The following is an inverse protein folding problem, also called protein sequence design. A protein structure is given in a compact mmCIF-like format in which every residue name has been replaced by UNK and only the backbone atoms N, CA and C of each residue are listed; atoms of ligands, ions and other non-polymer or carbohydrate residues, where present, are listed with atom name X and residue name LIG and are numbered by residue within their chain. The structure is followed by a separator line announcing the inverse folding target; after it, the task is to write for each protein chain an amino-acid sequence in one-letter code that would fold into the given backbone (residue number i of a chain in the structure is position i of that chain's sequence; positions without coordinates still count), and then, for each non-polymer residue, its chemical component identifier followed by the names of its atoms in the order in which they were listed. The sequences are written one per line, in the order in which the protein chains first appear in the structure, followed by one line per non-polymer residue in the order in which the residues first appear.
data_IF_007181533630
#
_entry.id   IF_007181533630
#
_cell.length_a   1.000
_cell.length_b   1.000
_cell.length_c   1.000
_cell.angle_alpha   90.00
_cell.angle_beta   90.00
_cell.angle_gamma   90.00
#
_symmetry.space_group_name_H-M   'P 1'
#
loop_
_entity.id
_entity.type
_entity.pdbx_description
1 polymer ?
#
# COMPACT_ATOMS: atom_id res chain seq x y z
N UNK A 1 -11.68 -21.85 7.57
CA UNK A 1 -12.55 -22.39 8.12
C UNK A 1 -14.11 -22.66 7.08
N UNK A 2 -13.59 -21.81 6.19
CA UNK A 2 -15.13 -21.94 5.09
C UNK A 2 -14.61 -21.97 3.79
N UNK A 3 -13.41 -22.35 3.53
CA UNK A 3 -12.88 -22.44 2.20
C UNK A 3 -13.06 -21.04 1.09
N UNK A 4 -13.15 -20.09 1.96
CA UNK A 4 -13.07 -18.56 1.30
C UNK A 4 -11.52 -18.51 0.87
N UNK A 5 -11.63 -18.09 -0.22
CA UNK A 5 -10.01 -17.39 -1.33
C UNK A 5 -10.21 -16.14 -0.12
N UNK A 6 -8.94 -15.33 0.11
CA UNK A 6 -8.47 -14.01 0.65
C UNK A 6 -7.30 -13.14 -0.44
N UNK A 7 -8.24 -12.29 -0.56
CA UNK A 7 -7.10 -11.07 -1.47
C UNK A 7 -6.70 -9.95 -0.53
N UNK A 8 -5.46 -10.04 -0.51
CA UNK A 8 -4.79 -8.83 0.34
C UNK A 8 -5.50 -7.60 -0.18
N UNK A 9 -5.68 -6.47 0.01
CA UNK A 9 -5.23 -5.58 -0.49
C UNK A 9 -4.01 -4.75 0.30
N UNK A 10 -2.73 -4.34 -0.79
CA UNK A 10 -1.37 -3.93 -0.07
C UNK A 10 -1.25 -2.89 -0.94
N UNK A 11 -2.20 -2.11 -1.30
CA UNK A 11 -1.90 -0.45 -1.91
C UNK A 11 -0.90 0.22 -1.03
N UNK A 12 -1.13 0.12 0.27
CA UNK A 12 -0.08 1.04 1.32
C UNK A 12 0.36 0.03 2.45
N UNK A 13 0.60 -1.05 2.29
CA UNK A 13 1.16 -1.85 2.86
C UNK A 13 2.61 -2.63 2.91
N UNK A 14 3.11 -2.37 2.00
CA UNK A 14 4.47 -3.15 1.07
C UNK A 14 5.63 -2.82 2.41
N UNK A 15 6.38 -3.70 2.71
CA UNK A 15 6.61 -4.08 3.90
C UNK A 15 6.99 -3.91 5.16
N UNK A 16 5.35 -4.14 5.12
CA UNK A 16 4.70 -4.21 6.67
C UNK A 16 4.08 -5.76 7.17
N UNK A 17 4.48 -6.52 8.30
CA UNK A 17 4.54 -7.78 8.42
C UNK A 17 3.82 -8.25 9.47
N UNK A 18 2.91 -9.40 9.58
CA UNK A 18 1.79 -10.01 10.92
C UNK A 18 2.91 -11.07 11.12
N UNK A 19 3.31 -11.09 12.69
CA UNK A 19 3.94 -12.72 13.11
C UNK A 19 5.32 -12.51 12.16
N UNK A 20 5.93 -11.61 12.15
CA UNK A 20 6.92 -11.81 11.16
C UNK A 20 6.87 -12.59 9.58
N UNK A 21 5.77 -12.79 9.15
CA UNK A 21 5.44 -12.59 7.93
C UNK A 21 4.79 -11.29 7.02
N UNK A 22 5.85 -11.26 5.68
CA UNK A 22 5.42 -10.53 5.00
C UNK A 22 3.53 -10.20 4.53
N UNK A 23 3.51 -9.24 4.52
CA UNK A 23 2.03 -8.88 4.08
C UNK A 23 2.49 -9.40 1.86
N UNK A 24 1.44 -9.66 1.09
CA UNK A 24 1.50 -9.93 -0.22
C UNK A 24 1.73 -11.71 0.05
N UNK A 25 2.16 -12.10 0.97
CA UNK A 25 2.21 -13.41 1.28
C UNK A 25 1.71 -14.42 2.76
N UNK A 26 0.07 -13.50 3.38
CA UNK A 26 -0.83 -13.74 3.99
C UNK A 26 -1.71 -14.37 3.88
N UNK A 27 -2.24 -13.95 2.31
CA UNK A 27 -4.01 -14.54 1.73
C UNK A 27 -3.32 -15.69 0.62
N UNK A 28 -4.40 -15.94 -0.09
CA UNK A 28 -4.10 -16.34 -1.56
C UNK A 28 -3.36 -15.45 -3.25
N UNK A 29 -3.56 -14.32 -2.55
CA UNK A 29 -3.05 -13.30 -3.61
C UNK A 29 -3.00 -11.88 -3.16
N UNK A 30 -2.39 -11.11 -3.59
CA UNK A 30 -2.08 -9.81 -2.89
C UNK A 30 -1.83 -8.58 -3.95
N UNK A 31 -2.71 -7.67 -3.82
CA UNK A 31 -2.52 -6.29 -5.13
C UNK A 31 -1.58 -5.19 -4.33
N UNK A 32 -0.54 -4.71 -4.95
CA UNK A 32 0.21 -3.90 -4.42
C UNK A 32 0.15 -2.54 -5.26
N UNK A 33 0.45 -1.37 -4.88
CA UNK A 33 0.43 -0.09 -5.43
C UNK A 33 1.40 0.63 -5.83
N UNK A 34 2.06 0.91 -6.56
CA UNK A 34 3.21 1.36 -6.68
C UNK A 34 2.89 3.24 -7.57
N UNK A 35 1.84 3.73 -6.92
CA UNK A 35 1.46 5.24 -7.48
C UNK A 35 2.61 5.81 -6.69
N UNK A 36 2.90 7.61 -7.45
CA UNK A 36 4.40 7.67 -7.00
C UNK A 36 4.29 8.64 -5.43
N UNK A 37 3.18 8.40 -4.69
CA UNK A 37 3.00 8.88 -3.27
C UNK A 37 3.29 7.41 -2.45
N UNK A 38 3.39 6.22 -2.85
CA UNK A 38 3.17 5.46 -2.08
C UNK A 38 4.74 5.10 -1.64
N UNK A 39 4.65 4.60 -1.15
CA UNK A 39 6.35 4.14 -0.07
C UNK A 39 7.30 3.78 -1.04
N UNK A 40 6.51 3.03 -1.69
CA UNK A 40 7.73 2.35 -3.09
C UNK A 40 6.92 3.11 -4.37
N UNK A 41 7.19 4.44 -4.88
CA UNK A 41 6.55 5.10 -5.69
C UNK A 41 7.25 4.71 -6.84
N UNK A 42 6.63 4.73 -8.06
CA UNK A 42 6.84 4.91 -9.86
C UNK A 42 6.95 6.04 -10.09
N UNK A 43 7.29 6.98 -11.41
CA UNK A 43 7.49 7.98 -11.59
C UNK A 43 5.72 8.24 -12.53
N UNK A 44 5.03 6.84 -12.61
CA UNK A 44 3.60 7.27 -12.78
C UNK A 44 2.74 5.96 -12.55
N UNK A 45 1.45 5.45 -12.95
CA UNK A 45 0.61 4.43 -12.56
C UNK A 45 1.81 2.88 -12.83
N UNK A 46 2.00 2.21 -11.23
CA UNK A 46 2.39 1.02 -11.80
C UNK A 46 1.17 0.05 -10.29
N UNK A 47 1.90 -1.19 -10.30
CA UNK A 47 1.35 -1.92 -9.53
C UNK A 47 1.84 -3.29 -9.96
N UNK A 48 1.74 -4.27 -8.63
CA UNK A 48 1.65 -5.79 -8.86
C UNK A 48 0.63 -6.74 -8.19
N UNK A 49 0.77 -7.73 -8.65
CA UNK A 49 -0.05 -8.53 -8.06
C UNK A 49 1.28 -10.06 -7.41
N UNK A 50 1.00 -10.50 -6.36
CA UNK A 50 1.72 -11.68 -5.37
C UNK A 50 0.83 -13.10 -5.07
N UNK A 51 1.15 -13.95 -5.65
CA UNK A 51 0.73 -15.28 -5.26
C UNK A 51 1.54 -16.66 -5.05
N UNK A 52 1.22 -17.53 -4.01
CA UNK A 52 1.90 -18.96 -4.45
C UNK A 52 1.52 -19.86 -5.45
N UNK A 53 0.53 -19.43 -5.51
CA UNK A 53 -0.27 -20.53 -7.12
C UNK A 53 -0.05 -19.92 -7.91
N UNK A 54 1.08 -20.81 -8.69
CA UNK A 54 1.23 -20.80 -10.53
C UNK A 54 0.44 -20.70 -11.41
N UNK A 55 -0.61 -21.25 -11.27
CA UNK A 55 -1.90 -20.83 -12.13
C UNK A 55 -2.71 -19.85 -12.37
N UNK A 56 -2.60 -18.98 -11.36
CA UNK A 56 -3.06 -17.65 -10.69
C UNK A 56 -2.23 -16.68 -11.57
N UNK A 57 -0.93 -16.78 -10.84
CA UNK A 57 -0.06 -15.94 -11.69
C UNK A 57 0.17 -16.13 -13.19
N UNK A 58 0.12 -17.14 -13.59
CA UNK A 58 -0.05 -17.39 -15.20
C UNK A 58 -1.34 -16.73 -15.54
N UNK A 59 -2.34 -17.00 -15.01
CA UNK A 59 -3.65 -16.33 -15.63
C UNK A 59 -3.62 -14.60 -15.47
N UNK A 60 -2.85 -14.42 -14.18
CA UNK A 60 -2.70 -12.84 -14.24
C UNK A 60 -1.64 -11.76 -15.27
N UNK A 61 -0.97 -12.96 -15.61
CA UNK A 61 0.17 -12.79 -16.74
C UNK A 61 -0.93 -12.54 -17.88
N UNK A 62 -1.56 -13.45 -18.37
CA UNK A 62 -2.06 -13.08 -19.85
C UNK A 62 -3.26 -12.38 -19.51
N UNK A 63 -3.95 -12.80 -18.50
CA UNK A 63 -5.01 -11.34 -18.43
C UNK A 63 -4.50 -9.51 -18.37
N UNK A 64 -3.54 -9.69 -17.93
CA UNK A 64 -2.63 -8.08 -17.78
C UNK A 64 -2.45 -8.68 -19.41
N UNK A 65 -1.71 -9.10 -20.28
CA UNK A 65 -1.41 -8.67 -21.45
C UNK A 65 -2.52 -9.21 -22.61
N UNK A 66 -3.40 -8.84 -22.63
CA UNK A 66 -4.79 -9.46 -24.13
C UNK A 66 -4.78 -10.90 -23.47
N UNK A 67 -5.16 -11.31 -22.68
CA UNK A 67 -5.17 -12.66 -22.70
C UNK A 67 -4.67 -13.71 -23.09
N UNK A 68 -3.40 -13.16 -23.58
CA UNK A 68 -2.34 -13.90 -24.66
C UNK A 68 -1.55 -15.16 -23.38
N UNK A 69 -1.39 -16.41 -23.65
CA UNK A 69 -0.36 -17.20 -23.05
C UNK A 69 0.99 -16.86 -23.93
N UNK A 70 0.79 -16.39 -25.14
CA UNK A 70 2.32 -16.36 -26.20
C UNK A 70 1.85 -15.56 -27.37
N UNK A 71 3.01 -14.72 -28.12
CA UNK A 71 2.67 -14.34 -28.96
C UNK A 71 1.06 -14.69 -30.13
N UNK A 72 0.19 -13.75 -30.47
CA UNK A 72 -0.90 -13.71 -31.11
C UNK A 72 -1.84 -14.89 -30.93
N UNK A 73 -1.79 -15.80 -29.56
CA UNK A 73 -2.87 -16.75 -28.65
C UNK A 73 -3.46 -16.70 -27.47
N UNK A 74 -4.24 -15.65 -27.84
CA UNK A 74 -5.27 -15.55 -26.78
C UNK A 74 -6.57 -16.60 -26.01
N UNK A 75 -6.18 -17.17 -24.48
CA UNK A 75 -6.76 -18.02 -24.32
C UNK A 75 -8.01 -17.16 -23.50
N UNK A 76 -7.56 -15.66 -23.08
CA UNK A 76 -8.55 -15.19 -22.37
C UNK A 76 -8.64 -13.58 -22.71
N UNK A 77 -9.95 -13.26 -22.40
CA UNK A 77 -10.45 -11.92 -22.78
C UNK A 77 -9.78 -11.17 -21.67
N UNK A 78 -8.78 -10.48 -22.10
CA UNK A 78 -7.99 -9.60 -21.70
C UNK A 78 -7.49 -8.29 -21.69
N UNK A 79 -6.77 -7.43 -20.65
CA UNK A 79 -6.54 -5.97 -20.55
C UNK A 79 -5.30 -5.75 -21.17
N UNK A 80 -4.92 -4.64 -21.66
CA UNK A 80 -3.37 -4.29 -21.52
C UNK A 80 -3.48 -3.57 -20.18
N UNK A 81 -2.59 -3.81 -19.27
CA UNK A 81 -2.55 -3.37 -17.75
C UNK A 81 -0.92 -4.25 -17.48
N UNK A 82 0.08 -3.47 -18.37
CA UNK A 82 1.69 -3.81 -18.19
C UNK A 82 2.01 -2.69 -17.53
N UNK A 83 2.92 -2.96 -16.65
CA UNK A 83 3.93 -1.73 -16.14
C UNK A 83 5.31 -1.44 -17.41
N UNK A 84 5.38 -0.55 -17.44
CA UNK A 84 6.42 -0.30 -18.52
C UNK A 84 7.83 -0.42 -17.65
N UNK A 85 8.50 -0.69 -18.89
CA UNK A 85 10.41 -1.77 -18.67
C UNK A 85 11.43 -0.48 -17.49
N UNK A 86 10.90 0.45 -17.76
CA UNK A 86 11.47 1.72 -17.41
C UNK A 86 11.36 1.62 -15.53
N UNK A 87 9.91 2.05 -15.72
CA UNK A 87 9.46 2.04 -14.39
C UNK A 87 9.50 0.94 -13.32
N UNK A 88 9.65 -0.38 -14.20
CA UNK A 88 10.11 -1.56 -13.36
C UNK A 88 11.72 -1.34 -13.31
N UNK A 89 12.61 -0.93 -13.81
CA UNK A 89 13.65 -0.55 -13.56
C UNK A 89 14.13 0.42 -12.58
N UNK A 90 13.52 1.36 -12.56
CA UNK A 90 13.18 2.48 -11.20
C UNK A 90 12.62 1.97 -9.91
N UNK A 91 11.65 0.89 -9.25
CA UNK A 91 11.11 -0.11 -8.16
C UNK A 91 12.03 -1.01 -8.09
N UNK A 92 12.90 -0.92 -9.15
CA UNK A 92 13.87 -2.24 -8.43
C UNK A 92 15.03 -1.11 -7.80
N UNK A 93 15.30 -0.14 -8.17
CA UNK A 93 16.23 0.82 -7.40
C UNK A 93 16.19 0.78 -5.75
N UNK A 94 14.93 1.41 -6.16
CA UNK A 94 14.12 1.74 -4.62
C UNK A 94 13.53 0.19 -3.72
N UNK A 95 13.47 -0.24 -3.87
CA UNK A 95 13.45 -1.98 -3.20
C UNK A 95 14.12 -1.87 -2.84
N UNK A 96 15.61 -1.80 -3.20
CA UNK A 96 17.04 -2.11 -2.23
C UNK A 96 16.82 -1.40 -1.05
N UNK A 97 16.26 -0.27 -1.07
CA UNK A 97 16.25 0.98 0.06
C UNK A 97 14.72 0.59 0.90
N UNK A 98 14.33 -0.17 0.47
CA UNK A 98 12.42 -0.25 1.04
C UNK A 98 12.77 -0.52 2.81
N UNK A 99 13.98 -0.79 3.36
CA UNK A 99 14.16 -1.17 4.34
C UNK A 99 14.56 0.12 5.22
N UNK A 100 15.40 0.75 4.74
CA UNK A 100 16.08 2.11 5.54
C UNK A 100 14.80 2.96 5.56
N UNK A 101 13.80 3.21 4.32
CA UNK A 101 12.88 3.85 4.42
C UNK A 101 11.45 3.11 4.93
N UNK A 102 11.20 2.43 5.18
CA UNK A 102 10.37 1.65 6.98
C UNK A 102 11.06 2.38 7.86
N UNK A 103 12.25 2.09 8.16
CA UNK A 103 12.72 2.60 9.38
C UNK A 103 12.81 4.38 9.81
N UNK A 104 13.02 4.74 8.35
CA UNK A 104 12.92 6.21 8.66
C UNK A 104 11.23 6.64 9.18
N UNK A 105 10.57 5.87 8.75
CA UNK A 105 8.69 5.95 8.58
C UNK A 105 8.30 5.82 10.00
N UNK A 106 9.06 5.26 10.68
CA UNK A 106 8.61 4.34 11.81
C UNK A 106 9.53 4.64 13.06
N UNK A 107 10.68 5.66 12.87
CA UNK A 107 11.15 6.85 13.54
C UNK A 107 10.37 7.81 13.68
N UNK A 108 9.91 8.52 12.38
CA UNK A 108 8.90 9.36 12.60
C UNK A 108 7.50 9.10 13.37
N UNK A 109 7.11 8.18 13.03
CA UNK A 109 5.76 7.62 14.07
C UNK A 109 5.77 7.91 15.58
N UNK A 110 7.25 7.32 15.42
CA UNK A 110 7.68 6.88 17.29
C UNK A 110 7.30 8.67 17.72
N UNK A 111 7.91 9.11 16.80
CA UNK A 111 8.26 10.42 17.21
C UNK A 111 6.98 11.11 17.79
N UNK A 112 5.96 11.12 16.76
CA UNK A 112 4.31 11.85 16.79
C UNK A 112 4.11 10.93 17.86
N UNK A 113 3.91 9.88 17.70
CA UNK A 113 3.45 9.14 18.86
C UNK A 113 3.69 9.20 20.19
N UNK A 114 5.15 9.57 20.39
CA UNK A 114 5.95 9.81 21.85
C UNK A 114 5.61 11.08 22.39
N UNK A 115 5.29 12.24 21.28
CA UNK A 115 5.38 13.51 21.37
C UNK A 115 4.04 14.39 21.63
N UNK A 116 2.44 13.59 20.84
CA UNK A 116 1.34 14.01 20.46
C UNK A 116 0.65 13.76 22.18
N UNK A 117 0.27 14.10 23.01
CA UNK A 117 -0.09 13.94 23.98
C UNK A 117 -1.11 14.47 24.36
N UNK A 118 -1.76 15.73 23.30
CA UNK A 118 -2.91 16.30 23.85
C UNK A 118 -4.22 14.98 23.62
N UNK A 119 -5.09 15.27 25.08
CA UNK A 119 -6.09 14.54 24.88
C UNK A 119 -7.83 14.87 24.23
N UNK A 120 -7.31 15.46 23.26
CA UNK A 120 -8.59 15.86 22.16
C UNK A 120 -8.13 14.77 20.71
N UNK A 121 -6.80 14.15 20.50
CA UNK A 121 -5.59 13.30 19.64
C UNK A 121 -5.68 12.08 20.28
N UNK A 122 -6.16 11.45 19.45
CA UNK A 122 -6.06 9.94 19.45
C UNK A 122 -4.97 9.23 18.48
N UNK A 123 -3.97 9.01 19.00
CA UNK A 123 -2.55 8.99 18.32
C UNK A 123 -3.25 7.00 17.35
N UNK A 124 -2.67 6.51 16.50
CA UNK A 124 -2.50 5.31 15.82
C UNK A 124 -1.79 4.62 16.77
N UNK A 125 -2.06 3.00 16.97
CA UNK A 125 -1.68 2.06 17.63
C UNK A 125 -1.58 0.85 16.74
N UNK A 126 -0.07 0.18 17.19
CA UNK A 126 -0.14 -0.91 15.91
C UNK A 126 -0.12 -2.33 17.21
N UNK A 127 -0.89 -2.99 16.74
CA UNK A 127 -1.32 -4.43 17.33
C UNK A 127 0.14 -5.52 17.68
N UNK A 128 0.42 -5.64 18.96
CA UNK A 128 1.06 -6.76 19.25
C UNK A 128 1.54 -8.01 17.92
N UNK A 129 2.74 -7.89 17.29
CA UNK A 129 3.51 -8.79 16.21
C UNK A 129 3.14 -7.66 14.79
N UNK A 130 2.48 -7.24 15.09
CA UNK A 130 2.87 -6.41 13.36
C UNK A 130 3.62 -5.61 13.39
N UNK A 131 4.35 -5.21 12.03
CA UNK A 131 5.00 -4.18 11.62
C UNK A 131 4.02 -3.16 10.99
N UNK A 132 4.47 -1.70 11.16
CA UNK A 132 3.37 -0.86 10.17
C UNK A 132 4.79 0.17 9.66
N UNK A 133 4.00 0.04 7.85
CA UNK A 133 5.11 1.34 7.03
C UNK A 133 5.05 2.19 7.06
N UNK A 134 4.03 2.76 7.74
CA UNK A 134 3.39 4.57 8.08
C UNK A 134 3.59 5.34 6.71
N UNK A 135 2.69 4.85 6.00
CA UNK A 135 2.09 4.96 4.28
C UNK A 135 1.68 6.52 4.68
N UNK A 136 0.83 6.46 5.80
CA UNK A 136 0.37 7.62 6.78
C UNK A 136 0.30 7.51 7.63
N UNK A 137 0.23 8.77 8.66
CA UNK A 137 0.31 8.71 10.02
C UNK A 137 -1.07 8.87 10.69
N UNK A 138 -2.01 8.58 10.82
CA UNK A 138 -3.41 8.72 10.73
C UNK A 138 -3.62 9.07 12.37
N UNK A 139 -4.30 10.10 12.79
CA UNK A 139 -4.90 10.82 14.02
C UNK A 139 -6.36 10.78 13.78
N UNK A 140 -6.95 10.64 15.06
CA UNK A 140 -8.62 10.78 14.86
C UNK A 140 -8.89 11.88 16.13
N UNK A 141 -9.62 12.31 15.67
CA UNK A 141 -10.40 13.80 16.13
C UNK A 141 -11.86 13.84 16.74
N UNK A 142 -11.98 14.35 17.37
CA UNK A 142 -13.70 14.90 17.60
C UNK A 142 -14.38 15.56 16.42
N UNK A 143 -13.75 17.01 16.70
CA UNK A 143 -13.98 17.94 15.00
C UNK A 143 -12.53 18.02 14.13
N UNK A 144 -12.72 17.50 13.38
CA UNK A 144 -11.63 17.17 12.24
C UNK A 144 -11.70 18.52 11.10
N UNK A 145 -12.46 19.20 11.31
CA UNK A 145 -12.42 20.56 10.03
C UNK A 145 -12.12 21.68 11.02
N UNK A 146 -12.50 21.97 12.02
CA UNK A 146 -11.57 22.87 13.08
C UNK A 146 -10.37 22.54 13.60
N UNK A 147 -10.01 21.06 13.47
CA UNK A 147 -8.35 20.87 14.21
C UNK A 147 -7.49 20.96 12.08
N UNK A 148 -7.98 20.54 11.50
CA UNK A 148 -7.22 20.76 10.49
C UNK A 148 -7.37 21.89 9.75
N UNK A 149 -8.33 23.03 9.85
CA UNK A 149 -8.50 24.53 9.89
C UNK A 149 -7.15 25.39 11.06
N UNK A 150 -7.17 24.50 11.98
CA UNK A 150 -6.05 24.90 13.15
C UNK A 150 -4.52 24.34 12.62
N UNK A 151 -4.56 23.68 12.35
CA UNK A 151 -2.95 22.91 12.04
C UNK A 151 -2.60 23.45 10.66
N UNK A 152 -3.27 24.07 9.77
CA UNK A 152 -2.86 24.44 8.86
C UNK A 152 -2.31 26.51 8.89
N UNK A 153 -3.64 26.91 9.98
CA UNK A 153 -3.12 27.88 10.47
C UNK A 153 -1.53 28.28 11.27
N UNK A 154 -1.36 26.95 12.04
CA UNK A 154 0.04 26.71 12.41
C UNK A 154 0.99 26.18 11.05
N UNK A 155 0.87 26.34 10.07
CA UNK A 155 2.00 25.99 9.46
C UNK A 155 1.93 23.97 9.21
N UNK A 156 1.37 23.20 9.53
CA UNK A 156 0.79 21.82 9.42
C UNK A 156 -0.29 21.63 8.41
N UNK A 157 0.31 21.41 7.42
CA UNK A 157 -0.37 20.48 5.97
C UNK A 157 -0.77 19.35 6.49
N UNK A 158 -2.32 19.25 6.52
CA UNK A 158 -3.30 17.81 6.76
C UNK A 158 -4.35 17.25 5.51
N UNK A 159 -4.16 16.10 5.45
CA UNK A 159 -5.22 15.42 4.64
C UNK A 159 -6.17 14.32 4.96
N UNK A 160 -7.49 14.00 4.17
CA UNK A 160 -8.17 13.49 4.64
C UNK A 160 -8.46 12.17 3.27
N UNK A 161 -8.02 11.11 3.56
CA UNK A 161 -8.23 10.15 3.03
C UNK A 161 -8.76 8.91 2.88
N UNK A 162 -9.97 8.93 2.89
CA UNK A 162 -10.62 9.41 2.02
C UNK A 162 -12.06 10.58 2.57
N UNK A 163 -12.65 11.55 1.89
CA UNK A 163 -13.48 12.53 2.11
C UNK A 163 -14.65 11.86 1.71
N UNK A 164 -14.76 11.41 0.72
CA UNK A 164 -16.02 10.36 0.10
C UNK A 164 -15.80 9.38 -0.20
N UNK A 165 -16.50 8.28 0.46
CA UNK A 165 -16.11 6.45 0.11
C UNK A 165 -16.48 6.81 -2.15
N UNK A 166 -15.64 6.12 -2.33
CA UNK A 166 -16.14 6.01 -4.04
C UNK A 166 -17.44 5.48 -4.15
N UNK A 167 -17.63 4.65 -3.45
CA UNK A 167 -19.78 4.35 -3.62
C UNK A 167 -20.31 5.03 -3.24
N UNK A 168 -20.11 6.72 -2.83
CA UNK A 168 -20.93 7.58 -2.46
C UNK A 168 -21.07 8.51 -3.34
#
# INVERSE_FOLDING_TARGET
RHGLLIIEDNAQAIGATEHGRATGALGDAAAFSFYPTKNIGALGDAGAVTTSDSSLASAVRALANYGSDRRYHNIYEGFNCRMDEMQAAMLRVKLRHMEEECLIRENTAHVYSSTICHKAVITPTVSPGMRHVWHQYVVRVKDRDSFRRYLQEQGVPTDVHYAVPPHM
#
